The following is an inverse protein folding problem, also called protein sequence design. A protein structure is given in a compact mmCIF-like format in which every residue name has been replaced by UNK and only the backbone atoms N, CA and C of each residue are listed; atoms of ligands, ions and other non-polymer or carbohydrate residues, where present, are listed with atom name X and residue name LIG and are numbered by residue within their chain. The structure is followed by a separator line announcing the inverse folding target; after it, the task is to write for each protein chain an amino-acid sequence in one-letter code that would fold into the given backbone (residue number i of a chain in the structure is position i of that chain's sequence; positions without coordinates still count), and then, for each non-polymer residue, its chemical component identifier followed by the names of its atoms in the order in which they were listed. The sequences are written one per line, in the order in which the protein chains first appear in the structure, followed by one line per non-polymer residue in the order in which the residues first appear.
data_IF_871224343009
#
_entry.id   IF_871224343009
#
_cell.length_a   1.000
_cell.length_b   1.000
_cell.length_c   1.000
_cell.angle_alpha   90.00
_cell.angle_beta   90.00
_cell.angle_gamma   90.00
#
_symmetry.space_group_name_H-M   'P 1'
#
loop_
_entity.id
_entity.type
_entity.pdbx_description
1 polymer ?
#
# COMPACT_ATOMS: atom_id res chain seq x y z
N UNK A 1 -9.80 -16.60 17.86
CA UNK A 1 -9.21 -15.00 18.10
C UNK A 1 -8.04 -14.94 18.66
N UNK A 2 -7.07 -13.61 18.03
CA UNK A 2 -5.91 -13.52 19.47
C UNK A 2 -6.50 -13.26 20.61
N UNK A 3 -5.51 -14.06 21.14
CA UNK A 3 -5.41 -13.10 22.69
C UNK A 3 -5.40 -11.67 22.98
N UNK A 4 -5.70 -11.30 23.79
CA UNK A 4 -5.81 -9.89 24.22
C UNK A 4 -4.48 -9.95 24.46
N UNK A 5 -3.98 -8.72 24.16
CA UNK A 5 -2.47 -8.21 24.95
C UNK A 5 -2.61 -7.51 26.38
N UNK A 6 -2.12 -7.74 27.06
CA UNK A 6 -1.78 -7.46 28.91
C UNK A 6 -1.42 -5.92 28.45
N UNK A 7 -2.43 -5.88 29.57
CA UNK A 7 -2.18 -3.97 29.44
C UNK A 7 -2.63 -3.01 28.18
N UNK A 8 -3.64 -3.82 27.49
CA UNK A 8 -3.99 -2.50 26.13
C UNK A 8 -4.68 -1.59 26.33
N UNK A 9 -5.27 -1.96 27.36
CA UNK A 9 -6.40 -0.88 27.48
C UNK A 9 -5.96 0.26 28.50
N UNK A 10 -4.28 0.25 29.14
CA UNK A 10 -4.08 1.17 29.45
C UNK A 10 -3.14 2.19 28.33
N UNK A 11 -3.25 1.60 27.08
CA UNK A 11 -2.17 2.54 25.84
C UNK A 11 -3.34 2.91 24.80
N UNK A 12 -2.79 4.17 24.56
CA UNK A 12 -3.37 4.68 23.09
C UNK A 12 -2.60 4.50 21.67
N UNK A 13 -3.17 4.78 21.08
CA UNK A 13 -2.26 4.14 19.81
C UNK A 13 -2.74 5.75 18.83
N UNK A 14 -1.97 6.14 18.37
CA UNK A 14 -1.96 7.45 17.40
C UNK A 14 -1.07 7.24 16.24
N UNK A 15 -2.00 7.47 15.29
CA UNK A 15 -1.69 7.31 13.38
C UNK A 15 -1.86 8.25 12.68
N UNK A 16 -0.85 8.13 12.00
CA UNK A 16 -0.71 9.47 11.51
C UNK A 16 -0.93 9.14 9.95
N UNK A 17 -1.64 9.77 9.38
CA UNK A 17 -1.97 9.49 8.04
C UNK A 17 -3.70 9.12 8.29
N UNK A 18 -3.98 8.38 7.07
CA UNK A 18 -5.16 7.73 6.90
C UNK A 18 -5.35 7.33 5.62
N UNK A 19 -4.44 6.90 5.07
CA UNK A 19 -4.46 6.43 4.02
C UNK A 19 -4.33 4.29 4.33
N UNK A 20 -4.69 3.74 3.33
CA UNK A 20 -4.86 2.13 3.54
C UNK A 20 -4.05 1.23 4.48
N UNK A 21 -2.90 1.59 4.79
CA UNK A 21 -2.00 1.24 5.69
C UNK A 21 -2.61 1.35 6.94
N UNK A 22 -2.53 3.30 7.14
CA UNK A 22 -2.78 3.25 8.49
C UNK A 22 -4.23 3.27 9.07
N UNK A 23 -5.49 2.81 8.18
CA UNK A 23 -6.70 2.50 8.49
C UNK A 23 -6.56 0.85 8.67
N UNK A 24 -5.60 -0.18 8.08
CA UNK A 24 -5.82 -1.12 8.30
C UNK A 24 -4.80 -1.61 9.34
N UNK A 25 -3.94 -0.44 9.76
CA UNK A 25 -3.01 -1.01 11.66
C UNK A 25 -4.44 -0.53 12.34
N UNK A 26 -5.55 0.49 12.05
CA UNK A 26 -6.28 1.23 12.97
C UNK A 26 -7.28 -0.16 12.86
N UNK A 27 -7.96 -1.19 11.90
CA UNK A 27 -8.47 -2.02 12.02
C UNK A 27 -7.84 -3.11 12.77
N UNK A 28 -6.63 -3.59 12.36
CA UNK A 28 -5.93 -4.30 13.12
C UNK A 28 -5.64 -4.67 14.66
N UNK A 29 -5.65 -3.07 15.01
CA UNK A 29 -5.48 -2.68 16.23
C UNK A 29 -6.88 -3.13 17.08
N UNK A 30 -7.96 -2.51 16.55
CA UNK A 30 -9.31 -3.00 17.03
C UNK A 30 -9.78 -4.66 17.38
N UNK A 31 -9.58 -4.66 15.96
CA UNK A 31 -10.22 -6.14 15.73
C UNK A 31 -8.82 -7.41 16.23
N UNK A 32 -7.89 -7.35 16.16
CA UNK A 32 -6.92 -8.45 16.79
C UNK A 32 -6.32 -8.31 18.22
N UNK A 33 -5.66 -6.76 18.20
CA UNK A 33 -5.30 -6.13 19.23
C UNK A 33 -6.17 -5.97 20.66
N UNK A 34 -7.58 -5.83 20.29
CA UNK A 34 -8.31 -5.76 21.17
C UNK A 34 -8.73 -4.72 21.88
N UNK A 35 -7.90 -3.51 21.19
CA UNK A 35 -8.18 -2.09 21.42
C UNK A 35 -9.02 -1.34 21.77
N UNK A 36 -9.51 -0.27 22.68
CA UNK A 36 -10.90 0.48 22.82
C UNK A 36 -10.75 1.20 21.34
N UNK A 37 -11.67 1.20 20.57
CA UNK A 37 -11.74 2.48 19.46
C UNK A 37 -11.32 3.71 20.17
N UNK A 38 -12.00 3.84 20.84
CA UNK A 38 -11.82 5.60 21.81
C UNK A 38 -10.50 5.92 22.30
N UNK A 39 -9.22 4.56 22.04
CA UNK A 39 -7.57 5.00 22.33
C UNK A 39 -6.86 4.88 21.02
N UNK A 40 -7.75 4.35 19.94
CA UNK A 40 -7.47 4.72 18.80
C UNK A 40 -7.78 6.12 18.31
N UNK A 41 -6.24 6.60 17.98
CA UNK A 41 -6.72 8.45 17.52
C UNK A 41 -6.15 8.41 16.07
N UNK A 42 -6.91 8.79 14.81
CA UNK A 42 -6.61 9.01 13.46
C UNK A 42 -6.00 10.48 12.73
N UNK A 43 -5.37 10.88 12.66
CA UNK A 43 -4.91 12.29 12.96
C UNK A 43 -4.10 12.86 11.22
N UNK A 44 -5.54 12.92 10.32
CA UNK A 44 -5.22 13.34 8.70
C UNK A 44 -4.86 14.85 8.59
N UNK A 45 -4.00 15.18 7.31
CA UNK A 45 -3.81 16.36 7.36
C UNK A 45 -4.77 16.84 6.84
N UNK A 46 -5.42 15.95 5.75
CA UNK A 46 -6.93 16.10 4.45
C UNK A 46 -7.99 16.51 5.28
N UNK A 47 -8.73 16.80 4.53
CA UNK A 47 -10.45 16.58 4.94
C UNK A 47 -11.24 15.07 4.74
N UNK A 48 -10.04 14.23 4.09
CA UNK A 48 -11.20 12.78 3.67
C UNK A 48 -10.23 11.75 4.17
N UNK A 49 -10.46 10.69 4.33
CA UNK A 49 -9.97 9.13 4.79
C UNK A 49 -9.05 9.37 3.23
N UNK A 50 -8.12 8.08 3.29
CA UNK A 50 -7.51 7.21 2.18
C UNK A 50 -6.62 7.51 1.75
N UNK A 51 -5.59 8.73 1.29
CA UNK A 51 -4.76 8.80 0.97
C UNK A 51 -4.92 8.36 -0.36
N UNK A 52 -3.72 7.87 -0.80
CA UNK A 52 -3.73 7.25 -2.56
C UNK A 52 -4.97 7.14 -3.20
N UNK A 53 -5.46 6.36 -2.04
CA UNK A 53 -7.07 5.51 -2.29
C UNK A 53 -8.08 6.26 -2.16
N UNK A 54 -7.84 8.14 -2.34
CA UNK A 54 -9.44 8.63 -2.15
C UNK A 54 -9.72 8.44 -3.13
N UNK A 55 -10.97 8.79 -3.55
CA UNK A 55 -11.81 9.10 -4.83
C UNK A 55 -13.00 9.89 -4.29
N UNK A 56 -13.59 10.53 -5.37
CA UNK A 56 -15.20 11.04 -5.41
C UNK A 56 -16.04 10.59 -6.42
N UNK A 57 -17.62 10.91 -5.39
CA UNK A 57 -18.62 10.96 -6.34
C UNK A 57 -19.05 11.72 -6.65
N UNK A 58 -18.99 12.21 -7.72
CA UNK A 58 -20.19 13.41 -8.61
C UNK A 58 -21.94 12.94 -8.50
N UNK A 59 -22.54 13.65 -8.76
CA UNK A 59 -23.72 13.10 -8.93
C UNK A 59 -24.15 12.73 -10.17
N UNK A 60 -23.85 14.14 -11.32
CA UNK A 60 -24.01 14.03 -12.83
C UNK A 60 -22.74 13.16 -13.52
N UNK A 61 -21.46 12.55 -12.80
CA UNK A 61 -20.68 12.35 -13.62
C UNK A 61 -20.35 10.73 -13.11
N UNK A 62 -20.65 10.45 -11.93
CA UNK A 62 -20.03 9.53 -11.17
C UNK A 62 -19.22 9.33 -10.28
N UNK A 63 -18.08 8.08 -10.70
CA UNK A 63 -17.14 7.82 -8.95
C UNK A 63 -15.61 8.22 -10.46
N UNK A 64 -14.89 9.04 -9.30
CA UNK A 64 -13.73 9.58 -9.66
C UNK A 64 -12.48 9.05 -9.33
N UNK A 65 -11.55 8.47 -10.03
CA UNK A 65 -10.49 8.23 -8.80
C UNK A 65 -8.84 8.48 -9.96
N UNK A 66 -7.90 8.45 -8.53
CA UNK A 66 -6.69 8.94 -9.49
C UNK A 66 -5.80 8.03 -10.36
N UNK A 67 -6.64 6.66 -10.27
CA UNK A 67 -5.95 5.94 -11.63
C UNK A 67 -6.49 4.45 -11.54
N UNK A 68 -6.25 3.48 -12.34
CA UNK A 68 -6.76 2.56 -12.52
C UNK A 68 -5.73 1.68 -11.21
N UNK A 69 -6.41 0.88 -10.38
CA UNK A 69 -6.50 0.10 -9.48
C UNK A 69 -6.98 -1.19 -9.31
N UNK A 70 -6.22 -2.20 -9.59
CA UNK A 70 -6.55 -3.87 -10.33
C UNK A 70 -6.62 -4.30 -8.39
N UNK A 71 -6.86 -5.48 -8.50
CA UNK A 71 -6.96 -6.21 -7.72
C UNK A 71 -6.47 -7.46 -7.35
N UNK A 72 -5.97 -8.08 -6.89
CA UNK A 72 -5.51 -9.82 -6.92
C UNK A 72 -5.74 -10.72 -5.74
N UNK A 73 -6.54 -11.94 -6.49
CA UNK A 73 -6.84 -13.08 -4.94
C UNK A 73 -5.97 -13.37 -4.45
N UNK A 74 -4.69 -13.15 -4.46
CA UNK A 74 -3.27 -13.41 -3.86
C UNK A 74 -2.92 -12.15 -3.10
N UNK A 75 -3.80 -10.84 -2.52
CA UNK A 75 -3.91 -10.33 -1.29
C UNK A 75 -4.34 -10.64 -0.40
N UNK A 76 -3.45 -11.67 0.40
CA UNK A 76 -4.20 -12.53 1.63
C UNK A 76 -4.61 -12.08 2.70
N UNK A 77 -3.24 -11.00 3.30
CA UNK A 77 -3.49 -10.21 4.34
C UNK A 77 -4.64 -9.21 4.22
N UNK A 78 -4.67 -8.71 2.88
CA UNK A 78 -5.97 -7.60 2.91
C UNK A 78 -7.19 -8.23 2.75
N UNK A 79 -7.11 -9.58 2.38
CA UNK A 79 -8.85 -10.16 2.05
C UNK A 79 -9.01 -10.62 3.29
N UNK A 80 -7.79 -11.20 4.21
CA UNK A 80 -8.02 -11.40 6.03
C UNK A 80 -8.81 -10.62 6.32
N UNK A 81 -8.66 -8.96 6.23
CA UNK A 81 -9.09 -7.99 7.16
C UNK A 81 -10.55 -7.74 6.62
N UNK A 82 -10.57 -7.25 4.57
CA UNK A 82 -12.10 -6.91 4.25
C UNK A 82 -12.95 -8.42 4.70
N UNK A 83 -12.52 -9.57 4.84
CA UNK A 83 -13.66 -10.46 5.22
C UNK A 83 -14.01 -10.15 6.54
N UNK A 84 -13.30 -9.50 7.52
CA UNK A 84 -14.24 -8.77 8.71
C UNK A 84 -14.97 -7.48 8.77
N UNK A 85 -14.86 -6.84 7.64
CA UNK A 85 -15.36 -5.81 6.92
C UNK A 85 -16.83 -5.67 6.51
N UNK A 86 -17.91 -4.67 7.17
CA UNK A 86 -18.95 -5.27 6.46
C UNK A 86 -19.20 -4.05 5.17
N UNK A 87 -19.40 -5.04 4.20
CA UNK A 87 -20.02 -4.19 3.02
C UNK A 87 -21.13 -3.06 3.08
N UNK A 88 -21.02 -1.54 2.81
CA UNK A 88 -22.00 -0.36 2.54
C UNK A 88 -23.07 -0.59 1.76
N UNK A 89 -22.58 -1.57 0.78
CA UNK A 89 -23.58 -1.71 -0.17
C UNK A 89 -24.67 -3.13 -0.12
N UNK A 90 -24.18 -3.88 0.26
CA UNK A 90 -25.16 -5.06 0.69
C UNK A 90 -24.53 -5.63 1.74
N UNK A 91 -26.30 -5.44 2.34
CA UNK A 91 -26.11 -5.76 4.09
C UNK A 91 -26.59 -7.12 3.99
N UNK A 92 -25.40 -7.55 5.47
CA UNK A 92 -25.02 -8.31 5.61
C UNK A 92 -24.16 -9.39 5.54
N UNK A 93 -23.12 -9.18 4.20
CA UNK A 93 -22.22 -9.51 3.64
C UNK A 93 -20.85 -8.38 3.38
N UNK A 94 -19.38 -9.25 3.98
CA UNK A 94 -18.24 -8.52 3.54
C UNK A 94 -17.86 -7.79 2.53
N UNK A 95 -16.75 -6.88 2.39
CA UNK A 95 -16.28 -6.20 1.19
C UNK A 95 -15.38 -7.32 0.36
N UNK A 96 -14.98 -8.56 1.45
CA UNK A 96 -14.76 -9.94 0.56
C UNK A 96 -15.46 -10.65 -0.34
N UNK A 97 -16.34 -10.85 0.31
CA UNK A 97 -18.04 -11.53 -0.01
C UNK A 97 -18.57 -10.64 -1.27
N UNK A 98 -18.14 -9.24 -1.09
CA UNK A 98 -19.18 -8.58 -2.51
C UNK A 98 -18.07 -8.71 -3.51
N UNK A 99 -16.84 -8.18 -3.43
CA UNK A 99 -15.74 -8.52 -4.36
C UNK A 99 -15.72 -9.98 -5.34
N UNK A 100 -15.84 -10.96 -4.31
CA UNK A 100 -15.82 -12.12 -4.80
C UNK A 100 -16.88 -13.15 -5.75
N UNK A 101 -18.50 -12.66 -5.26
CA UNK A 101 -19.13 -12.47 -6.10
C UNK A 101 -19.67 -11.84 -7.18
N UNK A 102 -18.86 -10.48 -7.10
CA UNK A 102 -18.63 -10.14 -8.45
C UNK A 102 -18.06 -10.18 -9.36
N UNK A 103 -16.58 -10.49 -8.99
CA UNK A 103 -15.81 -11.36 -10.27
C UNK A 103 -16.21 -12.62 -10.61
N UNK A 104 -16.76 -13.58 -9.53
CA UNK A 104 -17.35 -14.56 -10.18
C UNK A 104 -18.18 -14.47 -11.13
N UNK A 105 -19.23 -13.52 -11.05
CA UNK A 105 -21.08 -13.66 -11.89
C UNK A 105 -20.27 -12.72 -12.89
N UNK A 106 -19.63 -11.56 -13.19
CA UNK A 106 -18.56 -10.58 -14.09
C UNK A 106 -17.14 -11.00 -14.25
N UNK A 107 -16.54 -11.85 -14.48
CA UNK A 107 -15.24 -12.13 -14.89
C UNK A 107 -14.35 -11.23 -15.57
N UNK A 108 -13.93 -10.34 -15.45
CA UNK A 108 -12.62 -8.98 -16.34
C UNK A 108 -12.29 -10.01 -17.85
N UNK A 109 -12.60 -9.28 -18.83
CA UNK A 109 -11.86 -9.78 -19.95
C UNK A 109 -12.15 -8.36 -20.93
N UNK A 110 -10.30 -7.91 -21.26
CA UNK A 110 -10.67 -6.92 -22.47
C UNK A 110 -9.21 -7.15 -22.91
N UNK A 111 -9.37 -7.51 -24.31
CA UNK A 111 -7.96 -7.27 -24.88
C UNK A 111 -7.07 -5.70 -24.84
N UNK A 112 -6.10 -6.06 -24.03
CA UNK A 112 -5.12 -4.87 -24.12
C UNK A 112 -5.15 -3.93 -25.74
N UNK A 113 -5.16 -2.88 -25.57
CA UNK A 113 -4.98 -2.06 -27.08
C UNK A 113 -3.39 -1.67 -26.75
N UNK A 114 -2.36 -1.83 -26.67
CA UNK A 114 -1.01 -1.30 -26.60
C UNK A 114 -0.89 -0.28 -27.64
N UNK A 115 -0.58 0.59 -27.92
CA UNK A 115 -0.11 1.61 -28.57
C UNK A 115 1.47 1.60 -28.63
N UNK A 116 2.18 2.12 -29.86
CA UNK A 116 3.32 2.63 -29.86
C UNK A 116 3.43 4.09 -30.59
N UNK A 117 4.35 4.47 -31.06
CA UNK A 117 4.58 6.22 -31.82
C UNK A 117 3.59 6.92 -31.19
N UNK A 118 3.26 6.78 -30.31
CA UNK A 118 2.00 8.30 -29.79
C UNK A 118 0.84 7.97 -30.43
N UNK A 119 0.72 6.30 -30.30
CA UNK A 119 -1.24 6.35 -30.75
C UNK A 119 -1.42 5.26 -31.72
N UNK A 120 -0.40 4.94 -32.14
CA UNK A 120 -0.17 3.90 -33.24
C UNK A 120 -0.82 2.30 -32.65
N UNK A 121 -1.80 1.81 -33.21
CA UNK A 121 -1.96 0.45 -32.97
C UNK A 121 -0.51 -0.73 -32.63
N UNK A 122 0.04 -1.42 -31.71
CA UNK A 122 0.98 -2.03 -31.85
C UNK A 122 0.83 -3.53 -32.22
N UNK A 123 -0.29 -4.04 -32.15
CA UNK A 123 -0.85 -4.87 -33.09
C UNK A 123 -0.42 -6.54 -32.46
N UNK A 124 -0.66 -6.49 -30.81
CA UNK A 124 0.28 -7.40 -30.34
C UNK A 124 -0.54 -8.47 -30.15
N UNK A 125 -1.80 -8.18 -30.63
CA UNK A 125 -3.00 -9.81 -30.70
C UNK A 125 -3.06 -10.72 -29.29
N UNK A 126 -3.02 -9.92 -28.69
CA UNK A 126 -3.04 -10.75 -27.05
C UNK A 126 -1.29 -11.25 -26.82
N UNK A 127 -0.23 -11.55 -27.63
CA UNK A 127 1.03 -12.30 -27.88
C UNK A 127 1.96 -11.61 -27.02
N UNK A 128 2.97 -12.32 -26.19
CA UNK A 128 3.85 -11.51 -25.25
C UNK A 128 5.04 -11.45 -26.35
N UNK A 129 5.08 -11.90 -27.41
CA UNK A 129 6.43 -11.79 -28.59
C UNK A 129 7.87 -12.08 -28.07
N UNK A 130 7.87 -13.13 -27.05
CA UNK A 130 9.37 -13.08 -26.56
C UNK A 130 9.90 -14.42 -27.23
N UNK A 131 10.96 -14.11 -27.34
CA UNK A 131 11.83 -15.48 -27.47
C UNK A 131 12.43 -16.12 -26.18
N UNK A 132 12.55 -17.43 -27.10
CA UNK A 132 13.31 -18.37 -25.76
C UNK A 132 14.44 -17.71 -24.90
N UNK A 133 15.54 -17.02 -25.59
CA UNK A 133 16.28 -16.25 -24.82
C UNK A 133 15.82 -15.45 -24.01
N UNK A 134 14.81 -14.26 -24.35
CA UNK A 134 14.36 -13.71 -23.72
C UNK A 134 13.58 -13.99 -22.50
N UNK A 135 12.65 -15.16 -22.40
CA UNK A 135 12.19 -15.91 -22.04
C UNK A 135 13.65 -16.28 -20.35
N UNK A 136 14.31 -17.04 -20.96
CA UNK A 136 15.39 -17.76 -20.11
C UNK A 136 16.36 -16.44 -19.46
N UNK A 137 16.33 -15.58 -19.63
CA UNK A 137 16.82 -14.13 -19.08
C UNK A 137 15.53 -14.32 -18.06
N UNK A 138 14.44 -13.98 -18.24
CA UNK A 138 13.54 -13.96 -17.12
C UNK A 138 13.70 -15.20 -16.08
N UNK A 139 13.91 -15.65 -16.45
CA UNK A 139 13.96 -17.23 -15.40
C UNK A 139 15.60 -17.38 -14.55
N UNK A 140 16.14 -16.94 -15.59
CA UNK A 140 17.78 -16.04 -14.54
C UNK A 140 17.82 -15.06 -13.82
N UNK A 141 16.46 -14.03 -14.11
CA UNK A 141 15.86 -13.17 -13.04
C UNK A 141 15.73 -13.44 -11.71
N UNK A 142 14.31 -14.24 -11.89
CA UNK A 142 13.68 -15.02 -10.82
C UNK A 142 14.31 -16.12 -9.89
N UNK A 143 15.73 -16.21 -10.23
CA UNK A 143 16.45 -16.98 -9.94
C UNK A 143 17.61 -17.01 -9.29
N UNK A 144 17.95 -15.34 -9.46
CA UNK A 144 18.99 -14.61 -9.17
C UNK A 144 19.03 -14.62 -7.63
N UNK A 145 19.81 -14.06 -6.86
CA UNK A 145 19.75 -13.88 -5.57
C UNK A 145 19.34 -12.72 -5.30
N UNK A 146 18.89 -11.81 -4.44
CA UNK A 146 18.21 -10.57 -4.18
C UNK A 146 19.23 -9.95 -3.80
N UNK A 147 20.61 -10.30 -3.03
CA UNK A 147 21.81 -9.50 -2.70
C UNK A 147 22.73 -9.27 -4.00
N UNK A 148 22.74 -9.86 -5.42
CA UNK A 148 23.15 -9.46 -6.90
C UNK A 148 22.49 -7.93 -7.14
N UNK A 149 21.44 -8.52 -7.25
CA UNK A 149 20.08 -7.49 -8.23
C UNK A 149 20.29 -6.27 -6.96
N UNK A 150 21.10 -5.79 -5.66
CA UNK A 150 20.68 -4.51 -5.33
C UNK A 150 20.85 -3.39 -5.72
N UNK A 151 21.92 -3.68 -6.72
CA UNK A 151 22.63 -2.25 -7.85
C UNK A 151 22.33 -2.42 -8.89
N UNK A 152 21.67 -3.11 -9.52
CA UNK A 152 21.57 -3.20 -10.68
C UNK A 152 20.19 -2.66 -11.16
N UNK A 153 20.28 -2.38 -12.75
CA UNK A 153 19.31 -1.52 -13.14
C UNK A 153 18.68 -3.05 -14.12
N UNK A 154 17.52 -2.30 -14.67
CA UNK A 154 16.85 -3.23 -15.58
C UNK A 154 17.87 -3.64 -16.72
N UNK A 155 18.44 -2.50 -17.57
CA UNK A 155 19.14 -2.31 -18.61
C UNK A 155 20.17 -2.81 -18.51
N UNK A 156 21.00 -3.21 -17.04
CA UNK A 156 21.91 -4.05 -16.95
C UNK A 156 22.00 -5.29 -16.69
N UNK A 157 20.24 -5.85 -16.76
CA UNK A 157 20.33 -7.12 -16.48
C UNK A 157 19.71 -8.07 -17.81
N UNK A 158 19.02 -7.85 -18.50
CA UNK A 158 18.50 -7.86 -19.47
C UNK A 158 19.37 -7.20 -21.35
N UNK A 159 19.23 -8.28 -21.99
CA UNK A 159 19.86 -7.97 -23.66
C UNK A 159 18.81 -7.03 -23.97
N UNK A 160 19.08 -6.35 -25.00
CA UNK A 160 18.35 -5.01 -25.48
C UNK A 160 17.06 -5.85 -26.36
N UNK A 161 16.96 -7.26 -26.98
CA UNK A 161 16.09 -8.22 -27.55
C UNK A 161 14.99 -7.96 -26.58
N UNK A 162 14.60 -8.07 -25.14
CA UNK A 162 13.78 -8.28 -24.26
C UNK A 162 12.79 -6.70 -24.47
N UNK A 163 13.46 -5.90 -24.62
CA UNK A 163 12.80 -4.66 -24.77
C UNK A 163 11.83 -3.80 -26.08
N UNK A 164 12.30 -5.02 -26.73
CA UNK A 164 11.53 -5.01 -28.16
C UNK A 164 10.92 -5.44 -28.51
N UNK A 165 10.29 -6.63 -26.96
CA UNK A 165 8.69 -7.50 -27.00
C UNK A 165 7.78 -6.75 -26.54
N UNK A 166 6.37 -7.69 -26.94
CA UNK A 166 5.40 -7.04 -26.39
C UNK A 166 5.18 -7.54 -25.33
N UNK A 167 5.96 -8.20 -24.22
CA UNK A 167 6.10 -8.60 -22.94
C UNK A 167 6.04 -7.00 -22.66
N UNK A 168 7.64 -6.47 -22.88
CA UNK A 168 7.71 -5.62 -22.60
C UNK A 168 7.20 -4.20 -22.17
N UNK A 169 6.78 -4.55 -23.48
CA UNK A 169 5.34 -3.32 -24.13
C UNK A 169 4.72 -3.10 -22.66
N UNK A 170 4.21 -4.62 -22.71
CA UNK A 170 2.33 -5.03 -21.51
C UNK A 170 3.34 -4.27 -20.14
N UNK A 171 4.48 -5.01 -19.75
CA UNK A 171 4.83 -5.00 -18.25
C UNK A 171 4.99 -3.21 -18.03
N UNK A 172 6.01 -2.86 -18.87
CA UNK A 172 6.16 -1.33 -18.35
C UNK A 172 4.88 -0.54 -18.32
N UNK A 173 3.75 -0.67 -19.48
CA UNK A 173 2.83 -0.24 -19.36
C UNK A 173 1.59 -0.58 -17.96
N UNK A 174 1.54 -1.64 -17.89
CA UNK A 174 0.91 -2.09 -16.23
C UNK A 174 1.79 -1.88 -15.30
N UNK A 175 2.69 -1.92 -15.19
CA UNK A 175 3.43 -1.39 -13.89
C UNK A 175 4.46 -0.29 -13.94
N UNK A 176 4.28 0.55 -14.80
CA UNK A 176 4.95 1.71 -15.19
C UNK A 176 6.26 1.61 -14.77
N UNK A 177 7.14 0.57 -15.05
CA UNK A 177 8.38 0.41 -15.13
C UNK A 177 9.19 1.27 -16.47
N UNK A 178 10.65 1.15 -16.11
CA UNK A 178 11.43 1.87 -16.95
C UNK A 178 12.63 1.14 -16.85
N UNK A 179 13.65 0.60 -17.92
CA UNK A 179 14.53 0.17 -18.05
C UNK A 179 15.93 0.44 -17.04
N UNK A 180 16.20 1.93 -16.50
CA UNK A 180 16.52 1.88 -15.87
C UNK A 180 16.21 2.10 -14.24
N UNK A 181 15.12 1.33 -14.02
CA UNK A 181 14.27 1.16 -12.75
C UNK A 181 15.38 -0.59 -12.38
N UNK A 182 14.84 -0.59 -11.10
CA UNK A 182 15.47 -1.98 -10.21
C UNK A 182 15.33 -2.99 -11.15
N UNK A 183 16.62 -3.93 -11.05
CA UNK A 183 16.36 -4.95 -11.58
C UNK A 183 15.73 -6.40 -10.29
N UNK A 184 16.02 -5.81 -9.10
CA UNK A 184 15.39 -6.61 -7.89
C UNK A 184 14.01 -6.01 -7.81
N UNK A 185 13.58 -4.65 -8.11
CA UNK A 185 12.16 -4.80 -8.02
C UNK A 185 11.29 -5.15 -9.02
N UNK A 186 11.61 -5.16 -10.11
CA UNK A 186 10.88 -5.98 -11.10
C UNK A 186 11.01 -7.61 -10.98
N UNK A 187 12.12 -8.19 -10.25
CA UNK A 187 11.72 -9.58 -9.68
C UNK A 187 10.91 -10.03 -8.70
N UNK A 188 10.92 -8.79 -7.63
CA UNK A 188 9.65 -8.90 -6.98
C UNK A 188 8.39 -8.72 -7.28
N UNK A 189 8.43 -7.88 -8.54
CA UNK A 189 6.88 -7.73 -9.54
C UNK A 189 6.75 -9.42 -9.91
N UNK A 190 7.90 -9.75 -10.66
CA UNK A 190 7.28 -10.82 -11.86
C UNK A 190 7.28 -12.08 -10.56
N UNK A 191 7.69 -12.03 -8.81
CA UNK A 191 7.17 -12.95 -7.92
C UNK A 191 6.19 -13.16 -7.39
N UNK A 192 5.63 -11.96 -7.49
CA UNK A 192 4.09 -11.79 -6.98
C UNK A 192 3.10 -11.88 -7.85
N UNK A 193 3.97 -11.50 -9.14
CA UNK A 193 2.61 -12.00 -10.40
C UNK A 193 2.59 -13.13 -11.38
N UNK A 194 3.79 -14.01 -10.68
CA UNK A 194 4.28 -15.51 -11.30
C UNK A 194 2.59 -16.36 -11.82
N UNK A 195 1.33 -16.49 -11.54
CA UNK A 195 0.28 -17.15 -11.39
C UNK A 195 -0.38 -16.58 -12.41
N UNK A 196 -0.56 -14.76 -12.62
CA UNK A 196 -1.59 -14.01 -13.35
C UNK A 196 -0.45 -13.37 -14.77
N UNK A 197 0.90 -13.83 -14.82
CA UNK A 197 1.42 -13.25 -16.19
C UNK A 197 0.55 -13.68 -17.32
N UNK A 198 0.16 -14.73 -17.74
CA UNK A 198 -0.61 -14.77 -18.71
C UNK A 198 -1.84 -14.37 -19.33
N UNK A 199 -2.25 -13.58 -17.91
CA UNK A 199 -3.65 -13.08 -18.37
C UNK A 199 -3.44 -11.10 -18.47
N UNK A 200 -1.90 -10.89 -18.46
CA UNK A 200 -1.66 -9.65 -18.78
C UNK A 200 -2.24 -9.14 -20.17
N UNK A 201 -2.27 -9.60 -21.15
CA UNK A 201 -2.81 -9.07 -22.45
C UNK A 201 -4.33 -8.88 -22.40
N UNK A 202 -5.16 -9.87 -21.41
CA UNK A 202 -6.72 -9.90 -21.46
C UNK A 202 -7.24 -9.60 -20.73
N UNK A 203 -6.55 -8.62 -19.28
CA UNK A 203 -7.11 -8.48 -18.11
C UNK A 203 -7.70 -9.28 -17.37
N UNK A 204 -7.26 -10.81 -17.99
CA UNK A 204 -8.35 -11.89 -17.44
C UNK A 204 -7.77 -12.43 -15.52
N UNK A 205 -6.44 -12.11 -15.48
CA UNK A 205 -5.42 -11.96 -14.45
C UNK A 205 -6.12 -11.00 -13.13
N UNK A 206 -6.55 -9.84 -13.71
CA UNK A 206 -6.79 -8.67 -12.58
C UNK A 206 -8.08 -8.93 -12.52
N UNK A 207 -8.58 -7.86 -11.18
CA UNK A 207 -10.32 -8.23 -10.30
C UNK A 207 -10.59 -6.60 -10.44
N UNK A 208 -11.74 -6.35 -9.93
CA UNK A 208 -12.13 -5.16 -9.92
C UNK A 208 -13.32 -4.98 -8.43
N UNK A 209 -13.06 -3.76 -8.04
CA UNK A 209 -14.31 -3.55 -7.33
C UNK A 209 -15.24 -2.63 -7.66
N UNK A 210 -16.08 -3.16 -6.75
CA UNK A 210 -17.58 -2.70 -7.86
C UNK A 210 -17.52 -1.10 -7.85
N UNK A 211 -16.79 -0.21 -7.24
CA UNK A 211 -16.70 1.06 -7.90
C UNK A 211 -15.25 1.70 -7.74
N UNK A 212 -15.20 2.72 -7.55
CA UNK A 212 -13.48 2.92 -6.92
C UNK A 212 -13.01 2.70 -5.40
N UNK A 213 -11.78 2.47 -5.24
CA UNK A 213 -11.31 2.07 -3.96
C UNK A 213 -11.59 2.69 -2.75
N UNK A 214 -12.12 4.00 -3.06
CA UNK A 214 -12.71 4.92 -1.59
C UNK A 214 -14.06 4.22 -1.53
N UNK A 215 -14.93 4.07 -2.23
CA UNK A 215 -16.15 3.70 -1.89
C UNK A 215 -16.85 2.07 -1.45
N UNK A 216 -15.42 1.26 -2.29
CA UNK A 216 -15.42 -0.26 -1.71
C UNK A 216 -15.07 -0.51 -0.54
N UNK A 217 -13.93 0.13 -0.46
CA UNK A 217 -13.01 -0.40 0.31
C UNK A 217 -12.49 0.76 1.61
N UNK A 218 -12.35 2.09 1.55
CA UNK A 218 -11.64 3.15 2.61
C UNK A 218 -12.99 3.50 2.96
N UNK A 219 -14.01 3.83 2.75
CA UNK A 219 -15.13 4.09 3.30
C UNK A 219 -16.21 2.94 4.10
N UNK A 220 -15.56 1.66 3.98
CA UNK A 220 -16.03 0.65 4.85
C UNK A 220 -15.37 0.35 5.87
N UNK A 221 -14.02 0.64 5.66
CA UNK A 221 -12.97 0.64 6.79
C UNK A 221 -13.41 1.48 7.48
N UNK A 222 -13.72 2.85 7.09
CA UNK A 222 -14.07 3.95 7.95
C UNK A 222 -15.30 4.00 9.10
N UNK A 223 -16.10 3.60 7.97
CA UNK A 223 -17.26 3.17 8.87
C UNK A 223 -17.34 2.33 9.99
N UNK A 224 -16.44 0.81 9.53
CA UNK A 224 -16.01 -0.07 10.54
C UNK A 224 -15.35 0.34 12.05
N UNK A 225 -14.26 1.35 11.41
CA UNK A 225 -13.71 1.85 13.07
C UNK A 225 -14.18 3.08 13.62
N UNK A 226 -14.96 4.14 13.00
CA UNK A 226 -16.12 5.07 13.56
C UNK A 226 -16.97 4.35 14.38
N UNK A 227 -17.80 2.72 14.16
CA UNK A 227 -18.57 2.18 14.70
C UNK A 227 -18.01 1.73 16.03
N UNK A 228 -16.54 1.31 15.86
CA UNK A 228 -15.86 0.54 16.92
C UNK A 228 -15.78 2.08 17.89
N UNK A 229 -16.09 3.29 17.92
CA UNK A 229 -15.23 4.22 18.70
C UNK A 229 -14.07 4.97 18.13
N UNK A 230 -13.61 4.71 16.85
CA UNK A 230 -12.04 5.26 16.68
C UNK A 230 -12.05 6.84 16.27
N UNK A 231 -11.54 7.44 16.88
CA UNK A 231 -11.41 8.76 16.37
C UNK A 231 -10.65 9.10 15.46
N UNK A 232 -11.14 9.86 14.31
CA UNK A 232 -11.00 10.48 13.23
C UNK A 232 -10.80 12.11 13.82
N UNK A 233 -9.89 12.44 13.36
CA UNK A 233 -9.33 14.16 13.60
C UNK A 233 -8.82 14.49 11.80
N UNK A 234 -9.46 14.95 11.10
CA UNK A 234 -9.54 15.49 10.43
C UNK A 234 -8.64 17.21 9.61
N UNK A 235 -8.63 17.39 8.62
CA UNK A 235 -7.99 19.19 9.04
C UNK A 235 -6.27 18.54 10.05
N UNK A 236 -5.78 17.54 10.28
CA UNK A 236 -4.86 17.84 11.27
C UNK A 236 -3.57 17.33 11.02
N UNK A 237 -2.50 18.24 10.64
CA UNK A 237 -1.00 18.02 10.27
C UNK A 237 -0.38 17.59 11.26
N UNK A 238 -0.04 16.72 11.47
CA UNK A 238 1.19 15.93 12.33
C UNK A 238 3.07 16.95 12.23
N UNK A 239 3.29 17.71 13.33
CA UNK A 239 4.75 18.40 12.38
C UNK A 239 5.60 17.62 13.02
N UNK A 240 5.53 17.13 14.22
CA UNK A 240 6.57 16.61 14.93
C UNK A 240 6.71 15.51 16.12
N UNK A 241 7.17 14.37 16.12
CA UNK A 241 6.77 13.52 17.23
C UNK A 241 8.24 13.51 17.68
N UNK A 242 8.41 13.47 18.86
CA UNK A 242 9.51 13.59 19.90
C UNK A 242 9.33 11.95 20.69
N UNK A 243 10.44 11.14 20.32
CA UNK A 243 10.73 10.30 21.19
C UNK A 243 11.61 10.27 22.76
N UNK A 244 11.64 9.50 23.34
CA UNK A 244 12.06 9.04 24.76
C UNK A 244 13.24 7.89 24.33
N UNK A 245 14.73 7.97 24.33
CA UNK A 245 15.59 7.05 23.82
C UNK A 245 16.12 6.70 25.44
N UNK A 246 15.48 5.02 25.74
CA UNK A 246 16.21 5.06 27.31
C UNK A 246 15.12 4.78 28.07
N UNK A 247 15.62 3.69 29.04
CA UNK A 247 14.44 3.77 30.53
C UNK A 247 14.65 4.99 31.57
N UNK A 248 15.00 6.23 30.76
CA UNK A 248 14.93 7.52 31.82
C UNK A 248 13.62 8.14 31.51
N UNK A 249 13.05 9.09 32.63
CA UNK A 249 12.27 9.74 32.94
C UNK A 249 12.21 11.17 31.38
N UNK A 250 11.26 10.81 30.94
CA UNK A 250 10.67 11.85 29.57
C UNK A 250 11.10 13.51 30.25
N UNK A 251 11.91 14.33 28.88
CA UNK A 251 12.86 15.61 28.63
C UNK A 251 11.50 16.24 29.98
N UNK A 252 12.29 17.02 30.52
CA UNK A 252 11.92 18.16 31.69
C UNK A 252 11.05 18.81 30.14
N UNK A 253 9.89 19.78 30.62
CA UNK A 253 9.43 20.77 29.29
C UNK A 253 9.81 22.22 29.40
N UNK A 254 11.08 21.61 28.35
CA UNK A 254 11.54 23.73 28.05
C UNK A 254 11.18 24.08 27.11
N UNK A 255 9.99 24.84 26.51
CA UNK A 255 9.68 25.37 25.19
C UNK A 255 10.65 25.90 24.61
N UNK A 256 11.36 25.22 23.97
CA UNK A 256 12.23 25.74 22.95
C UNK A 256 12.21 25.01 21.30
N UNK A 257 11.37 26.17 20.74
CA UNK A 257 10.80 25.88 19.04
C UNK A 257 12.06 25.07 18.54
N UNK A 258 11.14 24.00 17.34
CA UNK A 258 11.95 23.25 16.41
C UNK A 258 13.11 23.74 15.85
N UNK A 259 14.54 23.63 16.96
CA UNK A 259 15.87 23.31 16.10
C UNK A 259 16.52 22.69 14.58
N UNK A 260 17.10 23.33 13.89
CA UNK A 260 17.69 22.73 13.06
C UNK A 260 18.36 21.42 13.08
N UNK A 261 19.29 21.26 14.84
CA UNK A 261 19.73 19.99 15.15
C UNK A 261 19.01 18.96 15.18
N UNK A 262 17.50 19.11 15.52
CA UNK A 262 16.73 18.20 15.67
C UNK A 262 16.71 17.23 14.47
N UNK A 263 15.94 17.95 13.01
CA UNK A 263 16.40 17.39 11.55
C UNK A 263 17.64 16.76 10.96
N UNK A 264 18.70 17.51 11.52
CA UNK A 264 20.01 16.46 11.49
C UNK A 264 20.23 15.33 12.59
N UNK A 265 20.24 15.29 13.39
CA UNK A 265 19.56 14.00 14.25
C UNK A 265 18.88 13.19 13.70
N UNK A 266 17.62 12.96 13.06
CA UNK A 266 16.70 12.11 12.74
C UNK A 266 17.21 11.85 11.23
N UNK A 267 17.79 12.67 10.33
CA UNK A 267 18.66 12.77 8.93
C UNK A 267 19.91 11.09 9.59
N UNK A 268 20.60 11.69 10.51
CA UNK A 268 21.50 10.85 11.07
C UNK A 268 21.11 9.61 11.13
N UNK A 269 19.79 8.94 12.01
CA UNK A 269 19.52 7.78 12.42
C UNK A 269 18.56 6.97 11.27
N UNK A 270 18.62 7.65 9.78
CA UNK A 270 17.56 7.20 8.93
C UNK A 270 18.80 6.40 8.03
N UNK A 271 19.85 6.03 8.29
CA UNK A 271 21.05 5.47 7.78
C UNK A 271 20.64 3.72 8.49
N UNK A 272 20.50 3.07 6.91
CA UNK A 272 20.07 1.68 6.59
C UNK A 272 20.79 0.89 8.08
N UNK A 273 20.13 0.21 9.25
CA UNK A 273 20.39 -1.33 9.72
C UNK A 273 21.05 -1.91 9.71
N UNK A 274 22.34 -1.91 10.11
CA UNK A 274 22.84 -2.91 9.86
C UNK A 274 23.08 -3.57 11.49
N UNK A 275 22.38 -4.68 11.21
CA UNK A 275 21.60 -5.09 12.83
C UNK A 275 23.08 -5.65 13.45
N UNK A 276 23.35 -5.20 14.38
CA UNK A 276 25.10 -5.69 15.25
C UNK A 276 24.44 -6.38 16.17
N UNK A 277 24.32 -7.83 16.16
CA UNK A 277 23.74 -8.93 16.79
C UNK A 277 24.07 -8.77 18.84
N UNK A 278 24.61 -8.14 18.71
CA UNK A 278 24.84 -7.77 20.89
C UNK A 278 24.45 -6.67 20.95
N UNK A 279 23.67 -5.87 20.63
CA UNK A 279 22.95 -4.24 21.21
C UNK A 279 21.64 -4.78 21.70
N UNK A 280 20.89 -4.82 23.02
CA UNK A 280 19.70 -4.70 23.12
C UNK A 280 19.41 -3.49 22.68
N UNK A 281 18.12 -3.99 22.01
CA UNK A 281 16.93 -3.06 21.13
C UNK A 281 16.87 -2.08 22.49
N UNK A 282 17.63 -0.60 22.15
CA UNK A 282 16.88 0.34 22.71
C UNK A 282 15.30 0.58 22.49
N UNK A 283 14.58 0.62 23.53
CA UNK A 283 13.29 0.88 23.76
C UNK A 283 12.84 2.69 22.97
N UNK A 284 12.30 3.00 22.25
CA UNK A 284 11.78 3.70 21.54
C UNK A 284 10.41 4.44 22.66
N UNK A 285 9.82 5.13 23.08
CA UNK A 285 8.78 5.75 22.99
C UNK A 285 8.17 7.35 22.78
N UNK A 286 7.26 7.16 21.94
CA UNK A 286 6.81 8.40 21.75
C UNK A 286 6.16 9.25 22.45
N UNK A 287 6.96 10.07 22.97
CA UNK A 287 6.58 11.21 24.44
C UNK A 287 5.32 12.41 23.99
N UNK A 288 5.81 12.50 22.81
CA UNK A 288 5.17 14.05 22.43
C UNK A 288 4.23 13.86 20.72
N UNK A 289 3.13 14.70 20.31
CA UNK A 289 3.10 14.35 19.18
C UNK A 289 2.94 16.11 18.88
N UNK A 290 3.12 16.88 18.05
CA UNK A 290 2.85 18.30 17.50
C UNK A 290 2.06 18.45 16.41
N UNK A 291 0.80 18.90 16.36
CA UNK A 291 -0.25 19.12 15.49
C UNK A 291 -0.35 20.49 15.09
N UNK A 292 -0.64 20.35 13.75
CA UNK A 292 -1.84 21.90 13.46
C UNK A 292 -3.17 21.05 12.96
N UNK A 293 -3.97 21.94 13.59
CA UNK A 293 -5.36 21.75 13.29
C UNK A 293 -6.22 23.15 12.65
N UNK A 294 -6.34 22.94 11.36
CA UNK A 294 -7.24 24.00 11.22
C UNK A 294 -8.43 24.21 12.22
N UNK A 295 -7.93 25.73 12.51
CA UNK A 295 -9.42 25.82 13.67
C UNK A 295 -8.97 26.13 15.45
N UNK A 296 -7.82 26.20 15.48
CA UNK A 296 -7.31 26.17 16.70
C UNK A 296 -6.08 27.44 17.14
#
# INVERSE_FOLDING_TARGET
RPKKPEGVDNKSAYIVGSGLAALTAACYLVRDGQMKGERVHILEKGPTAGGACDGWKFENIGYVMRGGREMDNHFEVMWDLFHSIPSIETEGVSVLDEYYWLNKADPNYSLCRATVNRGEDAHTDGKFDISDKGAMEIMKLFFTPNEELQDKRISDFFDDEVFDTNFWLYWRTMFAFENWHSALEMKLYIKRYIHHIGGLPDFSALRFTRYNQYESMILPMVKYLESHGVEFRYNTKVENVEFAIGGGAGPKREHTGVGQDTIQKIQATSGFFKRNPASTPTKKLAVRIDVDHEGD
#
